data_IF_013943955405
#
_entry.id   IF_013943955405
#
_cell.length_a   1.000
_cell.length_b   1.000
_cell.length_c   1.000
_cell.angle_alpha   90.00
_cell.angle_beta   90.00
_cell.angle_gamma   90.00
#
_symmetry.space_group_name_H-M   'P 1'
#
loop_
_entity.id
_entity.type
_entity.pdbx_description
1 polymer ?
#
# COMPACT_ATOMS: atom_id res chain seq x y z
N UNK A 1 22.22 18.08 12.92
CA UNK A 1 21.52 18.00 12.26
C UNK A 1 22.10 18.72 10.77
N UNK A 2 21.33 18.32 9.69
CA UNK A 2 21.73 19.25 8.43
C UNK A 2 20.63 20.65 8.20
N UNK A 3 21.15 21.55 8.08
CA UNK A 3 20.23 23.09 7.57
C UNK A 3 19.20 22.31 6.09
N UNK A 4 19.41 21.60 5.48
CA UNK A 4 18.54 21.08 4.20
C UNK A 4 17.72 19.57 4.72
N UNK A 5 16.86 19.07 4.03
CA UNK A 5 16.06 18.36 3.90
C UNK A 5 16.18 18.02 2.51
N UNK A 6 16.16 16.64 2.38
CA UNK A 6 15.72 15.82 0.91
C UNK A 6 14.60 15.00 1.75
N UNK A 7 13.38 14.73 0.92
CA UNK A 7 12.22 14.24 0.92
C UNK A 7 11.53 13.71 -0.72
N UNK A 8 11.49 12.51 -0.67
CA UNK A 8 11.34 10.88 -1.34
C UNK A 8 10.21 10.77 -1.16
N UNK A 9 9.56 9.95 -2.34
CA UNK A 9 9.05 9.17 -1.98
C UNK A 9 9.84 7.76 -2.27
N UNK A 10 8.39 6.87 -2.08
CA UNK A 10 9.72 5.32 -2.44
C UNK A 10 9.14 4.54 -3.27
N UNK A 11 8.40 4.13 -3.98
CA UNK A 11 7.94 3.74 -5.22
C UNK A 11 7.64 4.68 -6.71
N UNK A 12 8.84 4.52 -7.68
CA UNK A 12 8.70 5.60 -9.00
C UNK A 12 10.36 5.73 -8.57
N UNK A 13 10.47 6.52 -7.62
CA UNK A 13 11.94 7.15 -7.26
C UNK A 13 13.22 6.03 -6.73
N UNK A 14 12.87 5.39 -5.64
CA UNK A 14 13.48 4.67 -4.71
C UNK A 14 13.69 3.25 -5.55
N UNK A 15 12.12 2.50 -5.33
CA UNK A 15 12.07 0.99 -6.11
C UNK A 15 10.92 1.81 -6.94
N UNK A 16 10.93 0.03 -8.23
CA UNK A 16 10.13 -0.10 -9.72
C UNK A 16 8.99 -0.80 -9.06
N UNK A 17 9.14 -1.07 -8.21
CA UNK A 17 7.40 -1.83 -7.55
C UNK A 17 6.52 -1.39 -7.42
N UNK A 18 5.43 -1.93 -7.71
CA UNK A 18 3.91 -1.41 -6.89
C UNK A 18 3.59 -2.26 -6.26
N UNK A 19 4.22 -2.10 -4.82
CA UNK A 19 3.71 -3.34 -4.04
C UNK A 19 2.56 -3.58 -3.31
N UNK A 20 1.63 -2.28 -3.52
CA UNK A 20 -0.01 -3.01 -3.11
C UNK A 20 -0.55 -3.48 -4.32
N UNK A 21 -0.14 -3.01 -5.38
CA UNK A 21 -0.37 -4.24 -6.20
C UNK A 21 -0.17 -5.99 -6.38
N UNK A 22 1.71 -5.97 -6.38
CA UNK A 22 2.09 -7.05 -5.94
C UNK A 22 1.51 -8.48 -5.21
N UNK A 23 1.28 -7.27 -3.98
CA UNK A 23 0.63 -7.89 -2.56
C UNK A 23 -0.54 -8.64 -2.96
N UNK A 24 -1.39 -7.80 -3.59
CA UNK A 24 -2.65 -7.75 -4.20
C UNK A 24 -2.34 -9.50 -5.23
N UNK A 25 -2.11 -9.54 -6.27
CA UNK A 25 -1.66 -10.51 -6.73
C UNK A 25 -1.39 -11.39 -6.56
N UNK A 26 -0.50 -11.93 -5.12
CA UNK A 26 0.05 -12.81 -4.52
C UNK A 26 -0.59 -13.36 -3.60
N UNK A 27 -1.44 -12.72 -2.61
CA UNK A 27 -2.00 -13.45 -1.63
C UNK A 27 -3.52 -13.54 -1.49
N UNK A 28 -4.30 -12.68 -3.02
CA UNK A 28 -5.55 -12.49 -3.06
C UNK A 28 -6.01 -13.71 -4.19
N UNK A 29 -6.76 -15.02 -4.41
CA UNK A 29 -7.68 -15.09 -6.12
C UNK A 29 -8.20 -14.02 -6.46
N UNK A 30 -7.67 -13.69 -7.38
CA UNK A 30 -7.92 -12.83 -8.91
C UNK A 30 -7.88 -11.26 -7.99
N UNK A 31 -6.93 -11.62 -7.47
CA UNK A 31 -6.35 -9.95 -6.55
C UNK A 31 -5.51 -9.00 -7.38
N UNK A 32 -4.90 -9.21 -8.89
CA UNK A 32 -4.06 -7.89 -9.62
C UNK A 32 -5.86 -7.62 -9.98
N UNK A 33 -6.98 -8.19 -10.56
CA UNK A 33 -7.55 -7.80 -11.12
C UNK A 33 -8.18 -6.75 -10.25
N UNK A 34 -8.79 -6.86 -8.90
CA UNK A 34 -9.00 -6.57 -7.86
C UNK A 34 -8.65 -5.09 -7.56
N UNK A 35 -7.76 -5.23 -7.25
CA UNK A 35 -6.83 -4.20 -7.26
C UNK A 35 -6.81 -3.05 -8.49
N UNK A 36 -6.63 -3.13 -9.72
CA UNK A 36 -6.83 -2.35 -10.79
C UNK A 36 -8.22 -1.47 -10.48
N UNK A 37 -9.09 -2.45 -10.35
CA UNK A 37 -10.88 -1.98 -10.38
C UNK A 37 -10.65 -0.95 -8.70
N UNK A 38 -9.77 -1.12 -7.83
CA UNK A 38 -9.91 -0.28 -6.92
C UNK A 38 -9.08 0.81 -7.22
N UNK A 39 -7.75 0.58 -7.76
CA UNK A 39 -6.93 1.73 -7.77
C UNK A 39 -7.89 2.89 -8.88
N UNK A 40 -8.30 2.32 -9.83
CA UNK A 40 -9.40 2.93 -10.90
C UNK A 40 -10.32 3.63 -10.09
N UNK A 41 -11.04 3.12 -9.07
CA UNK A 41 -12.18 3.64 -8.25
C UNK A 41 -11.59 4.94 -7.24
N UNK A 42 -10.22 4.84 -6.69
CA UNK A 42 -9.00 5.85 -6.15
C UNK A 42 -8.78 6.59 -6.85
N UNK A 43 -8.81 6.83 -7.55
CA UNK A 43 -8.80 7.69 -8.66
C UNK A 43 -9.94 8.85 -9.16
N UNK A 44 -10.91 7.79 -9.52
CA UNK A 44 -12.39 8.67 -9.50
C UNK A 44 -12.91 9.43 -8.12
N UNK A 45 -12.42 8.87 -7.17
CA UNK A 45 -13.40 9.86 -6.10
C UNK A 45 -12.36 10.66 -5.84
N UNK A 46 -10.30 10.67 -6.22
CA UNK A 46 -10.24 12.25 -6.15
C UNK A 46 -10.28 13.13 -7.30
N UNK A 47 -10.17 12.49 -8.09
CA UNK A 47 -10.02 12.83 -9.46
C UNK A 47 -11.45 13.91 -10.29
N UNK A 48 -12.62 12.72 -10.28
CA UNK A 48 -13.88 13.36 -10.24
C UNK A 48 -14.97 13.77 -9.52
N UNK A 49 -14.57 12.77 -8.49
CA UNK A 49 -15.94 13.00 -7.40
C UNK A 49 -14.97 14.11 -6.64
N UNK A 50 -13.92 14.37 -6.72
CA UNK A 50 -13.92 15.27 -5.29
C UNK A 50 -14.01 14.57 -3.91
N UNK A 51 -14.18 13.25 -3.59
CA UNK A 51 -14.64 13.18 -2.47
C UNK A 51 -14.16 13.76 -1.07
N UNK A 52 -15.10 14.31 -0.30
CA UNK A 52 -14.47 15.10 0.85
C UNK A 52 -13.64 14.29 1.54
N UNK A 53 -12.59 14.81 2.58
CA UNK A 53 -11.31 14.06 3.40
C UNK A 53 -10.80 13.06 2.75
N UNK A 54 -11.48 12.63 1.29
CA UNK A 54 -10.46 11.50 0.68
C UNK A 54 -9.39 11.81 0.13
N UNK A 55 -8.54 10.97 -0.17
CA UNK A 55 -6.85 11.46 -0.88
C UNK A 55 -6.47 10.53 -1.34
N UNK A 56 -5.72 10.64 -3.06
CA UNK A 56 -4.93 9.65 -3.65
C UNK A 56 -3.97 9.07 -2.67
N UNK A 57 -3.97 7.98 -3.09
CA UNK A 57 -3.57 6.79 -2.94
C UNK A 57 -4.24 6.00 -1.28
N UNK A 58 -5.48 6.29 -1.17
CA UNK A 58 -6.07 5.52 -0.13
C UNK A 58 -6.68 3.85 -0.81
N UNK A 59 -6.19 3.42 -1.87
CA UNK A 59 -6.34 2.00 -2.44
C UNK A 59 -5.81 1.04 -1.57
N UNK A 60 -4.90 1.41 -0.94
CA UNK A 60 -4.33 0.33 -0.14
C UNK A 60 -5.15 0.32 1.77
N UNK A 61 -6.00 1.60 1.12
CA UNK A 61 -7.02 0.89 2.59
C UNK A 61 -8.44 0.46 2.31
N UNK A 62 -8.50 0.47 0.73
CA UNK A 62 -9.78 -0.47 0.39
C UNK A 62 -9.70 -1.63 0.21
N UNK A 63 -8.11 -1.85 0.08
CA UNK A 63 -7.63 -3.67 -0.39
C UNK A 63 -7.29 -3.86 1.16
N UNK A 64 -7.23 -3.37 1.94
CA UNK A 64 -6.83 -4.12 3.33
C UNK A 64 -7.81 -4.94 3.72
N UNK A 65 -8.62 -4.86 3.84
CA UNK A 65 -10.14 -5.36 4.76
C UNK A 65 -9.68 -7.16 3.75
N UNK A 66 -9.63 -7.57 2.29
CA UNK A 66 -9.12 -8.24 1.56
C UNK A 66 -7.93 -9.07 2.29
N UNK A 67 -7.11 -8.31 2.82
CA UNK A 67 -5.98 -9.05 3.33
C UNK A 67 -5.89 -9.75 4.60
N UNK A 68 -7.23 -9.11 5.57
CA UNK A 68 -7.87 -9.75 6.70
C UNK A 68 -8.74 -11.02 6.46
N UNK A 69 -9.23 -11.16 4.85
CA UNK A 69 -9.76 -12.50 4.68
C UNK A 69 -8.80 -13.52 4.43
N UNK A 70 -8.06 -13.65 4.10
CA UNK A 70 -6.54 -14.35 3.39
C UNK A 70 -6.04 -14.36 4.88
N UNK A 71 -6.04 -13.99 6.01
CA UNK A 71 -5.32 -14.28 7.54
C UNK A 71 -3.83 -13.51 7.09
N UNK A 72 -3.73 -13.11 6.47
CA UNK A 72 -2.34 -12.47 6.23
C UNK A 72 -1.95 -11.84 7.66
N UNK A 73 -0.32 -11.56 8.46
CA UNK A 73 0.25 -11.47 9.30
C UNK A 73 1.34 -10.16 8.83
N UNK A 74 2.15 -9.42 9.94
CA UNK A 74 2.87 -8.71 9.46
C UNK A 74 4.15 -8.92 8.69
N UNK A 75 4.34 -10.51 9.60
CA UNK A 75 5.52 -11.29 8.55
C UNK A 75 5.67 -11.65 7.36
N UNK A 76 4.38 -11.87 7.12
CA UNK A 76 3.68 -12.05 5.71
C UNK A 76 4.10 -11.69 4.80
N UNK A 77 3.86 -9.86 4.75
CA UNK A 77 4.04 -8.85 3.96
C UNK A 77 5.86 -8.55 4.04
N UNK A 78 5.85 -8.62 5.08
CA UNK A 78 7.46 -8.28 5.28
C UNK A 78 8.23 -9.19 3.98
N UNK A 79 8.02 -10.43 4.58
CA UNK A 79 9.10 -11.59 3.82
C UNK A 79 8.71 -11.26 2.28
N UNK A 80 7.73 -11.51 2.19
CA UNK A 80 6.93 -11.17 0.21
C UNK A 80 8.04 -10.55 0.17
N UNK A 81 7.92 -8.94 0.42
CA UNK A 81 8.39 -7.94 0.57
C UNK A 81 9.75 -7.75 0.40
N UNK A 82 10.29 -8.65 1.38
CA UNK A 82 12.23 -8.96 1.14
C UNK A 82 12.61 -9.55 -0.63
N UNK A 83 11.68 -10.19 -0.33
CA UNK A 83 11.74 -11.04 -1.85
C UNK A 83 12.38 -10.85 -3.01
N UNK A 84 10.94 -9.36 -2.72
CA UNK A 84 10.51 -9.11 -4.19
C UNK A 84 10.78 -7.24 -4.28
N UNK A 85 11.79 -7.01 -3.87
CA UNK A 85 12.39 -5.51 -4.42
C UNK A 85 13.32 -5.33 -5.29
N UNK A 86 12.47 -4.41 -6.27
CA UNK A 86 13.05 -3.89 -7.53
C UNK A 86 13.86 -2.55 -7.38
N UNK A 87 14.98 -2.23 -7.30
CA UNK A 87 15.38 -1.22 -7.37
C UNK A 87 15.52 -0.41 -8.72
N UNK A 88 15.40 0.98 -8.49
CA UNK A 88 15.73 1.87 -9.61
C UNK A 88 17.47 1.84 -9.34
N UNK A 89 18.01 2.02 -10.63
CA UNK A 89 19.69 2.30 -10.72
C UNK A 89 20.03 2.99 -9.89
N UNK A 90 20.90 3.36 -8.91
CA UNK A 90 21.94 3.88 -8.28
C UNK A 90 21.15 4.40 -7.08
N UNK A 91 20.15 3.91 -6.79
CA UNK A 91 18.54 4.81 -5.80
C UNK A 91 19.87 4.42 -4.38
N UNK A 92 19.54 3.80 -3.95
CA UNK A 92 20.70 2.91 -2.77
C UNK A 92 22.03 4.07 -2.54
N UNK A 93 22.50 4.27 -3.60
CA UNK A 93 24.30 4.87 -3.75
C UNK A 93 23.95 6.31 -3.49
N UNK A 94 22.77 6.43 -4.41
CA UNK A 94 22.28 8.09 -4.13
C UNK A 94 21.62 8.14 -2.43
N UNK A 95 20.95 7.50 -2.04
CA UNK A 95 20.27 7.23 -0.44
C UNK A 95 21.57 7.56 0.79
N UNK A 96 22.72 6.90 0.01
CA UNK A 96 23.95 6.95 1.01
C UNK A 96 24.83 8.27 1.00
N UNK A 97 24.63 9.06 -0.25
CA UNK A 97 25.08 9.77 -0.60
C UNK A 97 24.26 11.12 -0.11
N UNK A 98 22.62 10.82 0.15
CA UNK A 98 22.45 12.08 0.95
C UNK A 98 22.66 12.21 2.50
N UNK A 99 22.37 11.05 2.78
CA UNK A 99 22.28 10.57 4.18
C UNK A 99 23.42 11.23 5.25
N UNK A 100 24.72 11.18 3.78
CA UNK A 100 25.91 11.99 4.66
C UNK A 100 25.98 13.66 4.33
N UNK A 101 24.87 14.17 3.58
CA UNK A 101 24.92 15.74 2.93
C UNK A 101 23.39 16.57 3.60
N UNK A 102 23.05 15.77 4.00
CA UNK A 102 21.36 16.19 4.32
C UNK A 102 20.30 15.53 4.74
N UNK A 103 19.60 15.97 6.12
CA UNK A 103 18.62 15.33 6.40
C UNK A 103 17.41 15.02 5.59
N UNK A 104 17.33 13.90 5.54
CA UNK A 104 17.34 12.41 4.17
C UNK A 104 15.87 11.87 4.74
N UNK A 105 14.70 11.90 4.23
CA UNK A 105 12.96 10.94 4.65
C UNK A 105 12.88 10.37 3.38
N UNK A 106 12.15 9.47 3.94
CA UNK A 106 11.15 8.48 2.75
C UNK A 106 9.98 9.08 3.17
N UNK A 107 8.90 9.25 2.21
CA UNK A 107 7.48 9.73 2.63
C UNK A 107 6.73 8.82 1.21
N UNK A 108 6.25 7.75 2.02
CA UNK A 108 5.28 6.73 1.01
C UNK A 108 4.34 6.68 1.15
N UNK A 109 3.47 6.25 0.75
CA UNK A 109 1.91 5.48 0.97
C UNK A 109 1.45 4.17 1.26
N UNK A 110 2.74 3.22 0.44
CA UNK A 110 3.04 1.71 0.86
C UNK A 110 2.74 1.33 2.52
N UNK A 111 2.48 0.08 2.69
CA UNK A 111 2.53 -0.25 4.18
C UNK A 111 3.90 -0.07 4.90
N UNK A 112 3.77 0.12 6.09
CA UNK A 112 5.37 0.02 7.22
C UNK A 112 6.10 -1.40 6.53
N UNK A 113 5.64 -2.47 6.69
CA UNK A 113 6.37 -3.63 6.37
C UNK A 113 6.89 -3.54 5.08
N UNK A 114 6.52 -3.23 4.05
CA UNK A 114 7.37 -2.74 2.73
C UNK A 114 8.49 -1.84 2.46
N UNK A 115 7.95 -1.07 3.52
CA UNK A 115 8.72 0.29 4.04
C UNK A 115 9.91 -0.23 5.18
N UNK A 116 10.17 -1.08 5.84
CA UNK A 116 10.98 -1.77 6.67
C UNK A 116 11.84 -2.64 5.85
N UNK A 117 11.46 -3.72 4.98
CA UNK A 117 12.13 -4.33 3.86
C UNK A 117 12.77 -3.27 3.33
N UNK A 118 12.69 -2.26 2.52
CA UNK A 118 13.44 -1.42 1.74
C UNK A 118 14.07 -0.80 2.23
N UNK A 119 13.85 -0.42 3.55
CA UNK A 119 15.00 0.65 4.27
C UNK A 119 16.36 -0.54 5.14
N UNK A 120 15.91 -1.24 5.36
CA UNK A 120 16.82 -2.62 5.84
C UNK A 120 17.70 -2.70 4.02
N UNK A 121 16.98 -3.11 3.31
CA UNK A 121 17.90 -3.39 1.96
C UNK A 121 18.78 -2.13 1.56
N UNK A 122 18.24 -1.13 1.51
CA UNK A 122 18.91 0.41 1.38
C UNK A 122 19.80 0.87 2.09
N UNK A 123 20.02 0.10 3.55
CA UNK A 123 21.14 0.90 4.42
C UNK A 123 20.08 1.90 5.11
N UNK A 124 18.98 2.52 5.16
CA UNK A 124 18.24 3.47 5.63
C UNK A 124 17.66 3.62 6.90
N UNK A 125 17.93 4.52 7.37
CA UNK A 125 16.99 4.49 8.85
C UNK A 125 15.59 4.24 8.91
N UNK A 126 14.76 3.12 9.59
CA UNK A 126 13.51 3.66 9.42
C UNK A 126 12.75 4.45 10.25
N UNK A 127 13.30 5.30 10.97
CA UNK A 127 13.29 6.23 12.00
C UNK A 127 12.60 7.48 11.07
N UNK A 128 13.50 7.42 9.67
CA UNK A 128 13.86 8.90 9.09
C UNK A 128 12.48 8.37 7.64
N UNK A 129 11.43 7.21 8.07
CA UNK A 129 10.38 7.15 7.22
C UNK A 129 9.23 7.22 7.91
N UNK A 130 8.23 7.52 6.70
CA UNK A 130 6.78 7.92 6.82
C UNK A 130 5.79 7.53 5.96
N UNK A 131 5.19 6.29 6.70
CA UNK A 131 4.08 5.20 5.83
C UNK A 131 2.88 5.44 6.16
N UNK A 132 1.87 4.60 5.30
CA UNK A 132 1.02 3.84 6.01
C UNK A 132 0.95 3.22 7.07
N UNK A 133 0.47 3.37 8.46
CA UNK A 133 0.30 2.32 9.23
C UNK A 133 -0.62 1.38 9.69
N UNK A 134 -0.21 -0.03 9.46
CA UNK A 134 -1.09 -1.44 9.72
C UNK A 134 -0.36 -2.09 10.17
N UNK A 135 -1.27 -2.58 11.53
CA UNK A 135 -1.09 -4.04 11.90
C UNK A 135 -2.03 -5.12 11.81
N UNK A 136 -0.98 -5.94 10.74
CA UNK A 136 -2.34 -6.83 10.51
C UNK A 136 -2.37 -7.92 11.67
N UNK A 137 -1.73 -8.12 12.62
CA UNK A 137 -1.57 -9.27 13.37
C UNK A 137 -2.87 -8.37 14.38
N UNK A 138 -2.60 -7.52 14.66
CA UNK A 138 -4.21 -6.59 15.51
C UNK A 138 -5.45 -6.65 14.59
N UNK A 139 -5.81 -7.19 13.41
CA UNK A 139 -6.38 -7.25 13.02
C UNK A 139 -7.43 -8.43 13.39
N UNK A 140 -8.63 -8.24 14.10
CA UNK A 140 -9.74 -9.00 14.34
C UNK A 140 -10.02 -9.76 13.58
N UNK A 141 -10.44 -11.10 13.23
CA UNK A 141 -11.87 -11.79 12.36
C UNK A 141 -12.61 -12.12 12.86
N UNK A 142 -13.62 -11.63 12.68
CA UNK A 142 -15.06 -11.81 12.78
C UNK A 142 -15.67 -12.88 11.58
N UNK A 143 -16.16 -14.12 11.58
CA UNK A 143 -17.01 -14.80 10.80
C UNK A 143 -17.09 -13.93 9.64
N UNK A 144 -18.25 -13.56 10.32
CA UNK A 144 -19.69 -13.02 9.91
C UNK A 144 -18.67 -11.58 8.96
N UNK A 145 -17.84 -10.45 9.79
CA UNK A 145 -17.44 -10.22 8.19
C UNK A 145 -16.48 -10.67 7.04
N UNK A 146 -15.67 -11.73 7.75
CA UNK A 146 -14.79 -11.78 6.39
C UNK A 146 -15.83 -12.91 5.65
N UNK A 147 -17.02 -13.25 5.84
CA UNK A 147 -18.13 -13.85 4.86
C UNK A 147 -18.61 -12.92 3.72
N UNK A 148 -18.74 -11.53 4.52
CA UNK A 148 -19.07 -10.33 3.63
C UNK A 148 -18.42 -9.96 3.05
N UNK A 149 -17.23 -9.59 3.30
CA UNK A 149 -16.14 -9.18 2.70
C UNK A 149 -15.76 -9.81 1.64
N UNK A 150 -15.62 -11.49 1.65
CA UNK A 150 -15.59 -12.31 0.57
C UNK A 150 -16.70 -12.23 -0.43
N UNK A 151 -17.98 -11.97 -0.06
CA UNK A 151 -18.99 -11.61 -0.65
C UNK A 151 -19.22 -10.10 -1.59
N UNK A 152 -18.18 -9.16 -0.53
CA UNK A 152 -17.63 -7.55 -1.42
C UNK A 152 -16.69 -7.75 -2.68
N UNK A 153 -16.16 -8.54 -2.25
CA UNK A 153 -14.80 -9.29 -3.70
C UNK A 153 -15.73 -9.30 -4.94
N UNK A 154 -16.56 -10.54 -4.33
CA UNK A 154 -16.78 -10.74 -5.67
C UNK A 154 -18.03 -10.20 -6.58
N UNK A 155 -18.93 -9.21 -5.61
CA UNK A 155 -19.24 -7.92 -5.95
C UNK A 155 -18.54 -7.26 -7.16
N UNK A 156 -17.32 -6.77 -6.27
CA UNK A 156 -16.57 -5.84 -6.92
C UNK A 156 -16.38 -6.10 -8.22
N UNK A 157 -15.65 -7.59 -8.03
CA UNK A 157 -15.18 -8.25 -9.59
C UNK A 157 -16.43 -8.84 -10.90
N UNK A 158 -17.62 -8.84 -10.27
CA UNK A 158 -18.56 -8.96 -11.04
C UNK A 158 -19.11 -7.58 -11.63
N UNK A 159 -18.85 -6.47 -11.19
CA UNK A 159 -19.25 -5.29 -11.83
C UNK A 159 -18.20 -4.07 -11.38
N UNK A 160 -16.56 -4.41 -12.14
CA UNK A 160 -16.10 -3.21 -12.22
C UNK A 160 -16.18 -1.80 -12.48
N UNK A 161 -17.21 -1.30 -12.69
CA UNK A 161 -17.37 -0.15 -13.15
C UNK A 161 -19.09 0.46 -12.42
N UNK A 162 -19.03 -0.05 -11.50
CA UNK A 162 -20.11 0.42 -10.61
C UNK A 162 -20.12 0.89 -9.42
N UNK A 163 -19.67 2.23 -9.74
CA UNK A 163 -18.78 3.24 -8.34
C UNK A 163 -20.07 3.52 -7.06
N UNK A 164 -21.19 3.40 -7.55
CA UNK A 164 -22.63 3.46 -6.72
C UNK A 164 -22.71 2.35 -6.04
N UNK A 165 -22.43 0.94 -6.31
CA UNK A 165 -22.14 -0.12 -5.18
C UNK A 165 -20.80 -0.33 -4.66
N UNK A 166 -19.64 0.29 -4.90
CA UNK A 166 -18.32 0.58 -4.37
C UNK A 166 -18.62 1.91 -3.39
N UNK A 167 -19.51 2.80 -3.79
CA UNK A 167 -19.67 3.50 -2.32
C UNK A 167 -20.46 2.86 -1.31
N UNK A 168 -21.51 2.49 -1.42
CA UNK A 168 -21.92 1.67 -0.61
C UNK A 168 -21.44 0.21 0.03
N UNK A 169 -20.64 -0.19 -0.74
CA UNK A 169 -19.91 -1.17 0.18
C UNK A 169 -18.98 -0.13 1.06
N UNK A 170 -17.82 0.75 0.90
CA UNK A 170 -17.03 0.88 1.65
C UNK A 170 -17.15 2.43 2.32
N UNK A 171 -18.67 3.33 2.00
CA UNK A 171 -18.85 4.29 2.64
C UNK A 171 -20.37 4.25 3.24
N UNK A 172 -21.56 3.27 3.46
CA UNK A 172 -22.44 3.06 3.84
C UNK A 172 -22.28 2.79 5.52
N UNK A 173 -23.25 3.37 6.25
CA UNK A 173 -22.98 3.12 7.33
C UNK A 173 -24.15 2.09 7.94
#
# INVERSE_FOLDING_TARGET
MFEKSFITDCEGPLTLNDNAFELCAHFIEDGDELFKILSLYDDYLVDEVKKDNYKAGNTLKLILPFFAVENLKNEDLINFSREHIYVVNDSRFLLKYLQSAMNTYIVSTSYGQYIEAVSNFMEFPFENTYYTDVDMDELNRIDEEILKIAEFKKQILENPKNYELFDDIFFSE
#
